data_IF_491230188760
#
_entry.id   IF_491230188760
#
_cell.length_a   1.000
_cell.length_b   1.000
_cell.length_c   1.000
_cell.angle_alpha   90.00
_cell.angle_beta   90.00
_cell.angle_gamma   90.00
#
_symmetry.space_group_name_H-M   'P 1'
#
loop_
_entity.id
_entity.type
_entity.pdbx_description
1 polymer ?
#
# COMPACT_ATOMS: atom_id res chain seq x y z
N UNK A 1 1.15 5.71 -25.47
CA UNK A 1 2.24 6.02 -26.32
C UNK A 1 3.70 6.06 -25.36
N UNK A 2 4.37 5.00 -26.16
CA UNK A 2 5.69 4.89 -25.24
C UNK A 2 7.15 5.42 -26.49
N UNK A 3 7.69 6.07 -26.37
CA UNK A 3 9.00 6.90 -27.11
C UNK A 3 10.50 5.87 -26.86
N UNK A 4 10.55 5.61 -27.61
CA UNK A 4 12.15 5.13 -28.12
C UNK A 4 13.27 5.50 -27.22
N UNK A 5 13.12 6.72 -26.78
CA UNK A 5 13.88 7.96 -25.85
C UNK A 5 13.19 8.50 -24.93
N UNK A 6 13.44 9.02 -23.56
CA UNK A 6 13.27 10.44 -23.63
C UNK A 6 13.08 11.24 -24.25
N UNK A 7 12.35 11.72 -24.56
CA UNK A 7 11.82 13.36 -25.29
C UNK A 7 12.44 14.72 -24.75
N UNK A 8 12.53 15.94 -25.38
CA UNK A 8 13.20 16.56 -24.95
C UNK A 8 12.50 18.14 -25.55
N UNK A 9 12.65 19.62 -24.86
CA UNK A 9 12.03 20.63 -25.86
C UNK A 9 12.77 20.82 -27.70
N UNK A 10 14.28 20.04 -27.27
CA UNK A 10 15.55 19.79 -28.38
C UNK A 10 14.30 19.19 -29.89
N UNK A 11 13.54 18.24 -29.57
CA UNK A 11 12.94 17.21 -30.14
C UNK A 11 11.78 17.51 -31.26
N UNK A 12 11.34 18.89 -30.65
CA UNK A 12 10.15 19.24 -31.28
C UNK A 12 9.96 19.89 -32.46
N UNK A 13 9.19 19.08 -33.22
CA UNK A 13 8.92 19.03 -34.74
C UNK A 13 10.26 17.92 -35.12
N UNK A 14 11.19 17.07 -34.64
CA UNK A 14 11.21 16.36 -35.12
C UNK A 14 10.62 14.90 -35.10
N UNK A 15 11.36 14.02 -36.07
CA UNK A 15 10.50 12.39 -36.25
C UNK A 15 11.19 11.96 -35.32
N UNK A 16 10.19 11.05 -34.50
CA UNK A 16 10.78 9.94 -33.37
C UNK A 16 10.02 8.75 -33.47
N UNK A 17 10.77 7.98 -33.17
CA UNK A 17 10.29 6.39 -32.97
C UNK A 17 9.15 6.33 -31.93
N UNK A 18 7.98 5.73 -32.48
CA UNK A 18 6.63 5.73 -30.82
C UNK A 18 6.20 4.49 -31.22
N UNK A 19 5.79 4.02 -29.91
CA UNK A 19 4.74 2.75 -30.22
C UNK A 19 3.56 3.30 -29.16
N UNK A 20 2.24 2.58 -29.74
CA UNK A 20 0.78 2.70 -28.83
C UNK A 20 0.75 1.32 -28.13
N UNK A 21 -0.42 1.27 -27.08
CA UNK A 21 -0.70 0.07 -26.28
C UNK A 21 -1.11 -1.22 -27.39
N UNK A 22 -1.64 -0.60 -28.36
CA UNK A 22 -2.15 -1.64 -29.67
C UNK A 22 -1.40 -1.65 -30.73
N UNK A 23 -0.18 -1.23 -30.32
CA UNK A 23 1.01 -1.59 -31.72
C UNK A 23 1.61 -2.42 -31.78
N UNK A 24 1.98 -3.32 -32.81
CA UNK A 24 2.78 -4.46 -32.70
C UNK A 24 4.82 -3.82 -33.47
N UNK A 25 5.23 -3.43 -33.01
CA UNK A 25 6.47 -2.44 -33.66
C UNK A 25 6.14 -1.34 -33.24
N UNK A 26 7.63 -0.11 -33.57
CA UNK A 26 7.37 0.85 -33.51
C UNK A 26 7.25 1.77 -34.98
N UNK A 27 6.45 3.03 -35.09
CA UNK A 27 6.01 3.70 -36.04
C UNK A 27 6.68 5.25 -35.72
N UNK A 28 6.47 6.14 -36.78
CA UNK A 28 6.95 7.38 -36.96
C UNK A 28 6.20 8.38 -36.21
N UNK A 29 6.56 9.19 -35.69
CA UNK A 29 5.45 9.99 -35.03
C UNK A 29 6.34 11.78 -35.45
N UNK A 30 6.01 12.97 -35.91
CA UNK A 30 6.75 13.83 -35.64
C UNK A 30 6.04 14.55 -34.02
N UNK A 31 7.04 15.03 -33.69
CA UNK A 31 7.04 15.45 -32.46
C UNK A 31 6.68 16.65 -31.63
N UNK A 32 5.23 16.65 -31.07
CA UNK A 32 4.53 18.18 -30.77
C UNK A 32 4.79 18.44 -29.20
N UNK A 33 4.23 19.23 -28.90
CA UNK A 33 4.66 19.90 -27.39
C UNK A 33 3.88 19.21 -26.44
N UNK A 34 2.70 18.52 -26.63
CA UNK A 34 1.99 17.40 -25.81
C UNK A 34 2.97 15.91 -25.15
N UNK A 35 3.77 15.78 -26.52
CA UNK A 35 4.72 14.68 -26.44
C UNK A 35 5.74 14.42 -25.74
N UNK A 36 6.26 16.07 -24.93
CA UNK A 36 7.40 16.33 -23.95
C UNK A 36 6.20 16.67 -22.82
N UNK A 37 5.52 16.53 -22.34
CA UNK A 37 4.54 16.46 -21.18
C UNK A 37 5.00 14.93 -20.48
N UNK A 38 5.54 15.40 -19.16
CA UNK A 38 6.33 14.21 -18.28
C UNK A 38 4.93 12.89 -18.42
N UNK A 39 5.14 11.70 -18.25
CA UNK A 39 4.34 10.66 -18.41
C UNK A 39 3.69 10.57 -16.82
N UNK A 40 2.53 10.66 -16.64
CA UNK A 40 1.32 10.53 -15.63
C UNK A 40 2.56 9.55 -14.05
N UNK A 41 2.87 7.89 -14.57
CA UNK A 41 3.48 7.79 -13.88
C UNK A 41 5.00 7.61 -14.45
N UNK A 42 6.00 8.02 -13.35
CA UNK A 42 6.85 7.86 -13.95
C UNK A 42 8.02 6.50 -13.06
N UNK A 43 8.55 6.08 -13.89
CA UNK A 43 9.57 4.99 -13.66
C UNK A 43 11.31 5.13 -13.42
N UNK A 44 11.23 6.68 -12.84
CA UNK A 44 12.91 7.00 -12.48
C UNK A 44 13.17 6.47 -11.25
N UNK A 45 14.26 5.20 -10.94
CA UNK A 45 14.41 4.73 -9.96
C UNK A 45 13.23 3.41 -9.30
N UNK A 46 14.11 2.85 -8.50
CA UNK A 46 13.01 1.27 -7.64
C UNK A 46 11.79 2.21 -7.21
N UNK A 47 11.39 3.54 -7.20
CA UNK A 47 9.94 3.74 -6.86
C UNK A 47 9.33 4.47 -7.73
N UNK A 48 8.25 3.86 -8.27
CA UNK A 48 7.19 4.31 -9.29
C UNK A 48 6.31 5.76 -8.12
N UNK A 49 6.35 6.78 -9.57
CA UNK A 49 5.50 7.92 -8.62
C UNK A 49 4.56 8.86 -10.01
N UNK A 50 3.62 9.29 -9.29
CA UNK A 50 2.30 9.64 -10.06
C UNK A 50 3.58 11.46 -9.96
N UNK A 51 3.16 11.32 -11.42
CA UNK A 51 4.03 13.09 -11.56
C UNK A 51 5.17 12.83 -11.47
N UNK A 52 6.16 11.91 -11.55
CA UNK A 52 7.71 12.05 -10.55
C UNK A 52 7.46 13.01 -9.18
N UNK A 53 6.36 12.55 -8.13
CA UNK A 53 6.06 13.76 -7.27
C UNK A 53 5.82 12.99 -5.85
N UNK A 54 4.62 11.96 -6.04
CA UNK A 54 4.36 11.49 -5.19
C UNK A 54 4.04 9.70 -5.54
N UNK A 55 4.44 9.54 -4.38
CA UNK A 55 4.49 7.36 -4.40
C UNK A 55 3.18 6.88 -4.72
N UNK A 56 2.38 7.79 -4.29
CA UNK A 56 0.91 7.03 -4.78
C UNK A 56 -0.09 7.96 -5.73
N UNK A 57 -1.08 6.93 -5.87
CA UNK A 57 -2.04 7.33 -7.21
C UNK A 57 -3.58 7.76 -6.80
N UNK A 58 -3.52 7.34 -5.85
CA UNK A 58 -4.94 8.03 -4.82
C UNK A 58 -4.76 7.68 -3.30
N UNK A 59 -5.04 9.39 -2.73
CA UNK A 59 -4.91 9.76 -1.36
C UNK A 59 -6.11 10.46 -1.06
N UNK A 60 -5.88 11.08 0.08
CA UNK A 60 -6.86 12.34 0.61
C UNK A 60 -5.88 13.38 1.21
N UNK A 61 -6.32 14.39 1.25
CA UNK A 61 -5.25 15.59 1.15
C UNK A 61 -4.42 15.91 -0.18
N UNK A 62 -3.05 16.59 0.36
CA UNK A 62 -2.27 17.09 -0.83
C UNK A 62 -2.91 18.49 -1.42
N UNK A 63 -3.47 19.09 -1.28
CA UNK A 63 -4.31 20.12 -2.18
C UNK A 63 -3.28 21.31 -2.63
N UNK A 64 -2.17 21.48 -1.53
CA UNK A 64 -1.27 22.12 -2.39
C UNK A 64 -0.06 21.59 -2.57
N UNK A 65 -0.06 20.15 -2.87
CA UNK A 65 1.12 19.77 -3.55
C UNK A 65 0.90 20.04 -5.14
N UNK A 66 2.32 20.33 -5.39
CA UNK A 66 2.73 20.66 -6.95
C UNK A 66 4.10 20.05 -7.67
N UNK A 67 3.82 19.46 -8.50
CA UNK A 67 5.17 19.04 -9.63
C UNK A 67 6.14 20.30 -9.28
N UNK A 68 7.44 19.64 -9.54
CA UNK A 68 8.71 20.89 -9.37
C UNK A 68 8.57 21.26 -10.16
N UNK A 69 8.47 20.44 -11.21
CA UNK A 69 9.07 21.40 -13.01
C UNK A 69 8.09 22.01 -13.41
N UNK A 70 6.93 21.91 -13.83
CA UNK A 70 5.91 22.79 -14.31
C UNK A 70 5.12 23.43 -13.50
N UNK A 71 5.24 22.90 -11.80
CA UNK A 71 4.48 23.80 -10.93
C UNK A 71 2.83 23.47 -11.10
N UNK A 72 2.90 21.96 -11.96
CA UNK A 72 1.09 21.37 -11.72
C UNK A 72 0.59 20.89 -10.84
N UNK A 73 -0.94 21.60 -10.28
CA UNK A 73 -1.10 20.74 -8.86
C UNK A 73 -1.42 19.25 -9.06
N UNK A 74 -1.16 18.53 -8.09
CA UNK A 74 -1.35 17.02 -8.37
C UNK A 74 -2.51 16.72 -8.30
N UNK A 75 -3.55 17.57 -7.90
CA UNK A 75 -4.72 16.95 -8.11
C UNK A 75 -5.03 18.20 -9.22
N UNK A 76 -6.03 17.25 -10.33
CA UNK A 76 -7.36 15.70 -10.49
C UNK A 76 -6.28 14.55 -10.25
N UNK A 77 -5.06 14.11 -10.46
CA UNK A 77 -4.52 13.55 -10.71
C UNK A 77 -3.97 12.09 -9.67
N UNK A 78 -4.03 12.72 -8.42
CA UNK A 78 -4.32 12.18 -7.14
C UNK A 78 -5.46 12.14 -6.79
N UNK A 79 -6.48 10.89 -7.27
CA UNK A 79 -7.51 10.54 -6.53
C UNK A 79 -8.10 10.47 -5.59
N UNK A 80 -9.15 11.04 -4.97
CA UNK A 80 -9.78 10.37 -3.45
C UNK A 80 -10.69 9.44 -3.21
N UNK A 81 -10.36 9.00 -4.76
CA UNK A 81 -11.83 7.82 -4.97
C UNK A 81 -11.57 6.50 -4.62
N UNK A 82 -12.13 5.83 -3.44
CA UNK A 82 -11.42 4.54 -3.31
C UNK A 82 -12.21 3.32 -4.55
N UNK A 83 -11.66 2.27 -4.39
CA UNK A 83 -11.72 0.86 -5.18
C UNK A 83 -12.79 0.42 -4.33
N UNK A 84 -13.91 0.07 -4.05
CA UNK A 84 -14.48 -1.13 -2.90
C UNK A 84 -15.33 -1.80 -3.80
N UNK A 85 -14.77 -3.30 -2.76
CA UNK A 85 -15.08 -4.59 -3.17
C UNK A 85 -15.86 -5.05 -2.11
N UNK A 86 -16.86 -5.93 -2.43
CA UNK A 86 -18.05 -6.36 -1.28
C UNK A 86 -17.56 -7.97 -1.37
N UNK A 87 -17.60 -8.65 -0.24
CA UNK A 87 -17.38 -9.78 -0.02
C UNK A 87 -18.86 -10.38 1.06
N UNK A 88 -19.47 -11.68 0.35
CA UNK A 88 -20.48 -12.03 1.49
C UNK A 88 -20.12 -12.63 1.99
N UNK A 89 -19.59 -13.02 3.13
CA UNK A 89 -18.97 -13.64 4.27
C UNK A 89 -20.12 -14.84 4.53
N UNK A 90 -21.55 -14.64 4.56
CA UNK A 90 -22.35 -15.74 4.44
C UNK A 90 -22.33 -17.60 3.60
N UNK A 91 -21.61 -16.64 2.05
CA UNK A 91 -21.49 -18.35 1.52
C UNK A 91 -20.23 -18.58 1.86
N UNK A 92 -18.94 -17.44 2.34
CA UNK A 92 -17.88 -18.79 2.88
C UNK A 92 -18.36 -20.06 4.03
N UNK A 93 -17.53 -21.30 4.10
CA UNK A 93 -17.91 -21.80 4.87
C UNK A 93 -17.87 -21.94 6.07
N UNK A 94 -18.22 -22.60 7.54
CA UNK A 94 -18.32 -21.93 8.83
C UNK A 94 -16.55 -21.15 9.22
N UNK A 95 -16.82 -20.12 9.45
CA UNK A 95 -15.72 -19.32 9.81
C UNK A 95 -15.39 -19.66 11.30
N UNK A 96 -13.95 -19.92 11.61
CA UNK A 96 -13.36 -19.99 12.48
C UNK A 96 -12.65 -19.12 13.05
N UNK A 97 -11.80 -19.17 14.29
CA UNK A 97 -10.87 -18.01 14.65
C UNK A 97 -10.21 -18.24 14.12
N UNK A 98 -9.40 -18.49 13.18
CA UNK A 98 -8.21 -18.43 12.22
C UNK A 98 -8.49 -17.74 10.88
N UNK A 99 -9.91 -17.91 10.35
CA UNK A 99 -10.53 -16.91 9.78
C UNK A 99 -10.31 -15.51 9.89
N UNK A 100 -9.60 -14.38 9.58
CA UNK A 100 -9.24 -13.25 9.60
C UNK A 100 -9.14 -12.84 8.52
N UNK A 101 -9.22 -11.02 8.70
CA UNK A 101 -8.43 -10.36 7.54
C UNK A 101 -7.49 -9.59 8.02
N UNK A 102 -6.42 -9.55 7.56
CA UNK A 102 -5.03 -8.33 8.02
C UNK A 102 -5.51 -7.00 6.90
N UNK A 103 -5.19 -6.23 7.91
CA UNK A 103 -5.00 -4.74 7.08
C UNK A 103 -3.51 -4.49 7.74
N UNK A 104 -3.05 -3.56 6.74
CA UNK A 104 -1.56 -3.16 7.14
C UNK A 104 -1.28 -2.45 6.35
N UNK A 105 -0.39 -0.89 6.98
CA UNK A 105 0.58 -0.28 5.68
C UNK A 105 1.40 -1.19 4.87
N UNK A 106 2.20 -0.16 3.85
CA UNK A 106 2.65 -0.40 2.72
C UNK A 106 4.53 -1.14 3.96
N UNK A 107 4.58 -0.41 4.98
CA UNK A 107 5.74 -0.89 5.53
C UNK A 107 5.53 -2.38 6.00
N UNK A 108 4.48 -2.79 5.76
CA UNK A 108 4.71 -4.47 6.09
C UNK A 108 4.78 -5.29 4.62
N UNK A 109 3.48 -4.57 3.66
CA UNK A 109 3.70 -5.48 2.49
C UNK A 109 4.80 -5.28 1.52
N UNK A 110 5.50 -4.10 1.85
CA UNK A 110 6.98 -3.99 1.23
C UNK A 110 7.68 -4.94 1.44
N UNK A 111 7.59 -5.76 2.49
CA UNK A 111 8.80 -6.57 2.81
C UNK A 111 8.30 -7.88 2.92
N UNK A 112 6.67 -8.40 3.35
CA UNK A 112 6.15 -9.47 3.32
C UNK A 112 5.60 -9.86 2.32
N UNK A 113 5.20 -11.14 1.73
CA UNK A 113 4.05 -11.55 1.02
C UNK A 113 2.89 -11.86 1.53
N UNK A 114 2.05 -12.07 1.01
CA UNK A 114 0.41 -12.42 1.88
C UNK A 114 0.76 -14.21 1.76
N UNK A 115 1.37 -14.68 1.54
CA UNK A 115 1.65 -16.20 2.21
C UNK A 115 2.55 -16.23 3.27
N UNK A 116 3.34 -15.51 3.44
CA UNK A 116 4.43 -15.27 5.16
C UNK A 116 3.42 -14.86 5.73
N UNK A 117 2.51 -13.60 5.66
CA UNK A 117 1.58 -12.58 6.51
C UNK A 117 0.86 -13.88 6.73
N UNK A 118 0.16 -14.99 6.14
CA UNK A 118 -0.67 -15.86 6.38
C UNK A 118 -0.13 -16.98 7.19
N UNK A 119 0.89 -16.97 7.09
CA UNK A 119 1.92 -18.49 7.93
C UNK A 119 1.92 -17.79 8.94
N UNK A 120 2.07 -16.85 9.49
CA UNK A 120 2.75 -15.65 10.82
C UNK A 120 1.65 -16.36 11.43
N UNK A 121 0.19 -15.73 10.89
CA UNK A 121 -0.88 -15.19 11.50
C UNK A 121 -1.32 -16.90 12.10
N UNK A 122 -1.53 -17.90 11.12
CA UNK A 122 -2.10 -18.83 11.19
C UNK A 122 -1.10 -19.73 12.37
N UNK A 123 0.24 -19.64 12.27
CA UNK A 123 1.05 -19.91 13.71
C UNK A 123 0.61 -19.43 15.09
N UNK A 124 0.68 -17.94 14.77
CA UNK A 124 0.29 -16.87 16.18
C UNK A 124 -1.41 -17.48 16.81
N UNK A 125 -2.13 -17.70 16.07
CA UNK A 125 -3.18 -17.92 16.38
C UNK A 125 -3.49 -19.66 16.55
N UNK A 126 -2.06 -20.38 16.46
CA UNK A 126 -2.44 -21.75 17.15
C UNK A 126 -1.49 -22.27 18.42
N UNK A 127 -1.07 -21.01 18.48
CA UNK A 127 0.27 -21.34 19.43
C UNK A 127 -0.41 -20.64 21.08
N UNK A 128 -1.41 -19.50 20.45
CA UNK A 128 -2.34 -19.00 21.66
C UNK A 128 -4.15 -18.80 21.74
N UNK A 129 -4.51 -19.72 22.80
CA UNK A 129 -5.87 -19.58 23.23
C UNK A 129 -6.74 -18.71 24.10
N UNK A 130 -6.19 -17.66 24.19
CA UNK A 130 -5.87 -16.27 24.56
C UNK A 130 -7.21 -14.67 24.05
N UNK A 131 -7.70 -14.66 25.14
CA UNK A 131 -8.18 -13.13 24.25
C UNK A 131 -7.44 -12.13 23.47
N UNK A 132 -6.55 -12.12 23.58
CA UNK A 132 -5.29 -11.34 23.08
C UNK A 132 -4.56 -12.25 21.77
N UNK A 133 -5.57 -13.08 21.41
CA UNK A 133 -4.54 -14.01 20.26
C UNK A 133 -4.27 -12.82 19.01
N UNK A 134 -5.61 -12.26 18.61
CA UNK A 134 -5.02 -11.40 17.48
C UNK A 134 -4.41 -10.49 17.37
N UNK A 135 -4.38 -9.42 18.59
CA UNK A 135 -3.30 -8.52 19.10
C UNK A 135 -1.33 -8.77 19.24
N UNK A 136 -1.38 -10.36 19.84
CA UNK A 136 -0.33 -10.90 19.30
C UNK A 136 0.23 -11.02 17.77
N UNK A 137 -0.89 -11.91 16.84
CA UNK A 137 -0.73 -12.17 16.09
C UNK A 137 -0.26 -10.38 15.02
N UNK A 138 -1.03 -9.68 15.43
CA UNK A 138 -0.35 -8.46 14.76
C UNK A 138 0.63 -7.38 15.65
N UNK A 139 1.50 -7.79 16.64
CA UNK A 139 2.43 -7.84 17.16
C UNK A 139 3.45 -8.60 16.22
N UNK A 140 3.43 -9.88 16.27
CA UNK A 140 4.27 -11.13 15.42
C UNK A 140 4.45 -10.52 13.84
N UNK A 141 3.04 -9.93 12.81
CA UNK A 141 3.35 -9.91 11.85
C UNK A 141 4.34 -8.41 11.88
N UNK A 142 4.00 -7.30 12.73
CA UNK A 142 4.66 -6.19 12.68
C UNK A 142 6.15 -6.16 12.79
N UNK A 143 6.22 -7.30 14.04
CA UNK A 143 7.89 -7.46 14.38
C UNK A 143 9.07 -8.16 13.34
N UNK A 144 7.94 -9.27 12.84
CA UNK A 144 8.60 -9.74 11.72
C UNK A 144 9.07 -9.17 10.19
N UNK A 145 8.18 -7.98 10.05
CA UNK A 145 8.72 -6.95 8.85
C UNK A 145 9.65 -6.33 9.24
N UNK A 146 9.60 -5.35 10.82
CA UNK A 146 10.35 -4.81 11.42
C UNK A 146 12.18 -5.61 11.67
N UNK A 147 12.15 -6.65 11.49
CA UNK A 147 13.27 -7.80 11.48
C UNK A 147 14.22 -7.07 12.68
N UNK A 148 15.29 -7.92 13.11
CA UNK A 148 16.09 -7.47 13.99
C UNK A 148 17.95 -7.11 13.03
N UNK A 149 18.56 -6.13 13.84
CA UNK A 149 19.75 -5.37 13.55
C UNK A 149 20.67 -6.78 13.44
N UNK A 150 21.37 -6.86 11.96
CA UNK A 150 22.29 -7.88 12.03
C UNK A 150 23.85 -7.07 11.58
N UNK A 151 24.77 -7.58 11.92
CA UNK A 151 26.23 -7.38 11.68
C UNK A 151 27.11 -6.70 12.53
N UNK A 152 28.48 -6.54 12.79
CA UNK A 152 29.01 -6.00 14.01
C UNK A 152 28.80 -4.66 14.04
N UNK A 153 28.30 -3.92 13.23
CA UNK A 153 27.92 -2.33 13.24
C UNK A 153 26.49 -2.25 13.41
N UNK A 154 25.40 -2.97 13.23
CA UNK A 154 23.79 -2.47 13.74
C UNK A 154 23.35 -1.70 12.71
N UNK A 155 24.27 -1.47 11.37
CA UNK A 155 24.02 -0.45 10.35
C UNK A 155 22.41 -0.91 9.28
N UNK A 156 22.67 -2.71 9.38
CA UNK A 156 21.56 -3.17 8.59
C UNK A 156 20.45 -4.16 8.93
N UNK A 157 18.90 -3.62 9.28
CA UNK A 157 18.14 -4.61 9.98
C UNK A 157 17.59 -5.79 8.43
N UNK A 158 17.09 -6.79 8.76
CA UNK A 158 17.13 -8.01 8.24
C UNK A 158 16.19 -9.04 8.80
N UNK A 159 15.24 -9.38 8.16
CA UNK A 159 13.98 -9.98 8.35
C UNK A 159 15.01 -11.68 8.53
N UNK A 160 14.00 -12.21 9.34
CA UNK A 160 14.73 -13.84 9.87
C UNK A 160 14.54 -15.00 8.22
N UNK A 161 13.34 -14.38 7.52
CA UNK A 161 13.67 -14.96 6.03
C UNK A 161 14.94 -15.06 5.27
N UNK A 162 15.63 -13.33 5.30
CA UNK A 162 16.71 -12.97 4.47
C UNK A 162 16.01 -11.86 4.29
N UNK A 163 16.98 -10.84 3.58
CA UNK A 163 16.39 -9.61 2.82
C UNK A 163 16.45 -8.63 4.15
N UNK A 164 16.22 -7.07 3.35
CA UNK A 164 16.01 -5.98 4.00
C UNK A 164 14.51 -6.20 4.82
N UNK A 165 14.81 -5.72 6.22
CA UNK A 165 13.74 -5.52 6.73
C UNK A 165 13.23 -4.05 6.62
N UNK A 166 12.05 -3.65 6.98
CA UNK A 166 11.34 -2.47 6.69
C UNK A 166 11.66 -1.47 7.54
N UNK A 167 12.10 -0.36 6.85
CA UNK A 167 12.57 1.16 7.49
C UNK A 167 11.31 2.29 7.47
N UNK A 168 10.07 1.55 7.24
CA UNK A 168 8.81 2.50 7.26
C UNK A 168 7.80 2.42 8.46
N UNK A 169 7.04 3.29 8.98
CA UNK A 169 6.42 3.21 10.02
C UNK A 169 4.81 1.38 9.13
N UNK A 170 5.00 1.12 10.36
CA UNK A 170 4.36 -0.51 10.36
C UNK A 170 3.16 0.02 11.04
N UNK A 171 1.37 -0.11 10.42
CA UNK A 171 0.78 -0.34 11.54
C UNK A 171 0.36 -1.67 10.75
N UNK A 172 -0.64 -2.28 11.69
CA UNK A 172 -1.27 -3.70 11.29
C UNK A 172 -2.43 -3.86 12.20
N UNK A 173 -3.64 -4.50 11.59
CA UNK A 173 -4.75 -4.89 11.99
C UNK A 173 -5.36 -6.40 11.68
N UNK A 174 -5.01 -7.48 12.63
CA UNK A 174 -5.75 -8.78 12.77
C UNK A 174 -7.14 -8.80 13.06
N UNK A 175 -8.20 -8.80 12.47
CA UNK A 175 -10.14 -8.71 12.70
C UNK A 175 -10.31 -9.55 12.44
N UNK A 176 -10.91 -10.67 13.34
CA UNK A 176 -11.71 -11.98 13.21
C UNK A 176 -12.78 -11.88 12.16
N UNK A 177 -13.04 -12.88 11.71
CA UNK A 177 -14.11 -12.91 10.54
C UNK A 177 -15.28 -13.54 11.54
N UNK A 178 -15.24 -14.62 12.17
CA UNK A 178 -16.35 -14.99 12.86
C UNK A 178 -17.23 -14.38 13.12
N UNK A 179 -17.12 -13.10 13.93
CA UNK A 179 -17.61 -12.22 14.69
C UNK A 179 -18.60 -11.13 13.98
N UNK A 180 -18.41 -11.05 12.74
CA UNK A 180 -19.04 -10.49 11.84
C UNK A 180 -20.18 -10.92 11.36
N UNK A 181 -20.48 -12.07 11.19
CA UNK A 181 -21.47 -13.13 11.20
C UNK A 181 -22.13 -13.08 12.38
N UNK A 182 -21.88 -13.83 13.37
CA UNK A 182 -22.75 -13.56 14.48
C UNK A 182 -21.64 -13.02 15.96
N UNK A 183 -21.93 -11.88 16.03
CA UNK A 183 -21.53 -10.64 17.35
C UNK A 183 -21.55 -11.67 18.62
N UNK A 184 -20.71 -11.24 19.48
CA UNK A 184 -21.07 -12.26 20.73
C UNK A 184 -21.73 -11.49 21.70
N UNK A 185 -22.72 -12.30 22.20
CA UNK A 185 -23.47 -12.09 23.01
C UNK A 185 -22.47 -10.89 23.71
N UNK A 186 -23.35 -9.58 23.60
CA UNK A 186 -23.35 -8.70 25.05
C UNK A 186 -22.42 -8.76 25.90
N UNK A 187 -21.42 -8.56 26.59
CA UNK A 187 -20.94 -8.67 27.79
C UNK A 187 -20.85 -7.43 28.18
N UNK A 188 -21.63 -6.56 28.70
CA UNK A 188 -22.05 -5.14 28.92
C UNK A 188 -20.89 -4.78 30.42
N UNK A 189 -19.57 -4.81 29.70
CA UNK A 189 -18.81 -4.00 30.76
C UNK A 189 -18.05 -2.70 29.94
N UNK A 190 -17.69 -2.62 28.71
CA UNK A 190 -16.57 -1.78 28.43
C UNK A 190 -17.18 -0.36 27.77
N UNK A 191 -18.94 -0.17 27.79
CA UNK A 191 -19.37 1.30 27.49
C UNK A 191 -19.09 1.95 28.65
N UNK A 192 -18.09 2.75 28.95
CA UNK A 192 -17.82 4.36 29.64
C UNK A 192 -17.90 5.01 28.51
N UNK A 193 -19.37 5.61 27.78
CA UNK A 193 -18.90 6.61 27.02
C UNK A 193 -18.41 7.72 27.73
N UNK A 194 -17.72 8.20 26.49
CA UNK A 194 -16.55 9.64 26.65
C UNK A 194 -17.84 10.74 26.89
N UNK A 195 -18.10 11.19 28.10
CA UNK A 195 -18.56 12.63 28.58
C UNK A 195 -18.32 13.70 28.36
N UNK A 196 -18.34 13.89 26.76
CA UNK A 196 -17.78 15.38 25.94
C UNK A 196 -18.35 16.59 27.16
N UNK A 197 -17.76 16.85 27.86
CA UNK A 197 -18.05 18.02 28.68
C UNK A 197 -18.48 19.52 28.00
N UNK A 198 -19.76 19.80 27.94
CA UNK A 198 -20.18 21.10 27.43
C UNK A 198 -19.83 21.63 28.55
N UNK A 199 -18.75 22.95 28.79
CA UNK A 199 -18.97 24.00 29.68
C UNK A 199 -19.23 24.99 28.79
N UNK A 200 -20.44 25.83 29.78
CA UNK A 200 -20.63 27.25 28.95
C UNK A 200 -19.78 28.41 28.31
#
# INVERSE_FOLDING_TARGET
>A
LEYSRPLTKKDLKTKVLYRDWFMDGWASKTVKESDLRPPLISESSKKRRLLNTIGVSRGFGDHHLFTMDDHLPIKPFLSSVPEVQVYDLRKLDVLTDKDVLIIASDGLWDVLSNEDAGLIVRSSLSATEQNEQYSMAAQELASAARGFPSGSNGHRWMMSSGGSASTDDITVFVVPLKYCVAPPPDDDEDDEMISLCAED
#
